data_IF_804341933189
#
_entry.id   IF_804341933189
#
_cell.length_a   1.000
_cell.length_b   1.000
_cell.length_c   1.000
_cell.angle_alpha   90.00
_cell.angle_beta   90.00
_cell.angle_gamma   90.00
#
_symmetry.space_group_name_H-M   'P 1'
#
loop_
_entity.id
_entity.type
_entity.pdbx_description
1 polymer ?
#
# COMPACT_ATOMS: atom_id res chain seq x y z
N UNK A 1 3.53 9.17 -55.12
CA UNK A 1 2.23 8.58 -54.12
C UNK A 1 2.82 7.87 -52.71
N UNK A 2 3.48 8.29 -51.50
CA UNK A 2 3.94 7.80 -50.45
C UNK A 2 3.25 8.99 -49.55
N UNK A 3 2.57 7.91 -48.49
CA UNK A 3 1.53 7.84 -46.97
C UNK A 3 2.75 7.69 -46.30
N UNK A 4 3.14 8.71 -45.40
CA UNK A 4 3.89 8.81 -44.49
C UNK A 4 3.05 8.65 -43.29
N UNK A 5 2.80 7.21 -42.85
CA UNK A 5 2.25 6.92 -41.82
C UNK A 5 3.18 7.46 -40.21
N UNK A 6 2.69 8.49 -39.71
CA UNK A 6 3.39 8.61 -37.91
C UNK A 6 2.48 7.51 -37.00
N UNK A 7 3.40 6.84 -37.23
CA UNK A 7 3.52 5.49 -35.98
C UNK A 7 3.85 6.48 -34.51
N UNK A 8 2.66 7.18 -33.91
CA UNK A 8 2.65 7.27 -32.84
C UNK A 8 3.30 6.48 -31.64
N UNK A 9 4.42 6.18 -31.36
CA UNK A 9 5.39 5.56 -30.70
C UNK A 9 4.72 5.51 -29.24
N UNK A 10 3.41 4.50 -28.46
CA UNK A 10 3.57 4.99 -27.58
C UNK A 10 4.21 3.99 -27.06
N UNK A 11 4.52 4.85 -26.09
CA UNK A 11 5.69 4.20 -24.47
C UNK A 11 5.04 3.28 -23.94
N UNK A 12 5.94 2.64 -24.27
CA UNK A 12 6.13 1.14 -24.05
C UNK A 12 5.68 0.89 -22.42
N UNK A 13 4.29 0.61 -22.34
CA UNK A 13 4.18 0.33 -20.69
C UNK A 13 5.28 -0.84 -20.19
N UNK A 14 5.70 0.16 -19.37
CA UNK A 14 6.61 -0.56 -18.13
C UNK A 14 6.21 -2.11 -18.05
N UNK A 15 7.64 -3.12 -18.76
CA UNK A 15 7.17 -4.60 -19.11
C UNK A 15 6.92 -5.39 -17.80
N UNK A 16 7.48 -5.16 -16.30
CA UNK A 16 6.70 -5.96 -15.44
C UNK A 16 6.12 -5.14 -14.30
N UNK A 17 4.68 -5.25 -13.75
CA UNK A 17 3.74 -5.87 -13.23
C UNK A 17 4.34 -5.98 -11.81
N UNK A 18 5.35 -5.33 -10.67
CA UNK A 18 5.27 -6.09 -9.61
C UNK A 18 4.08 -4.74 -8.97
N UNK A 19 3.90 -3.78 -9.91
CA UNK A 19 2.39 -3.23 -9.76
C UNK A 19 1.47 -4.10 -9.78
N UNK A 20 0.53 -4.81 -8.99
CA UNK A 20 -0.44 -5.25 -9.26
C UNK A 20 -1.25 -3.58 -9.46
N UNK A 21 -1.40 -3.55 -10.46
CA UNK A 21 -2.40 -2.44 -10.61
C UNK A 21 -3.70 -2.37 -9.40
N UNK A 22 -3.87 -1.46 -8.88
CA UNK A 22 -5.19 -1.24 -7.83
C UNK A 22 -6.52 -1.69 -8.88
N UNK A 23 -6.87 -2.52 -7.71
CA UNK A 23 -7.96 -3.53 -8.80
C UNK A 23 -9.31 -2.13 -9.46
N UNK A 24 -9.25 -1.28 -9.29
CA UNK A 24 -9.69 -0.18 -9.98
C UNK A 24 -8.99 0.96 -10.67
N UNK A 25 -7.73 0.85 -10.71
CA UNK A 25 -6.70 2.06 -11.16
C UNK A 25 -6.33 3.22 -10.29
N UNK A 26 -6.32 2.78 -9.23
CA UNK A 26 -5.33 3.88 -8.35
C UNK A 26 -5.85 5.00 -8.05
N UNK A 27 -7.03 5.38 -8.83
CA UNK A 27 -7.33 7.16 -8.94
C UNK A 27 -8.74 6.45 -7.67
N UNK A 28 -8.49 7.80 -6.86
CA UNK A 28 -9.79 8.09 -5.99
C UNK A 28 -11.27 8.78 -6.39
N UNK A 29 -11.50 8.40 -7.74
CA UNK A 29 -12.57 8.30 -8.12
C UNK A 29 -13.92 7.22 -7.91
N UNK A 30 -14.51 7.40 -7.35
CA UNK A 30 -15.69 6.30 -6.91
C UNK A 30 -16.39 5.84 -7.96
N UNK A 31 -15.97 4.69 -8.98
CA UNK A 31 -16.07 4.52 -10.84
C UNK A 31 -17.55 4.05 -10.55
N UNK A 32 -17.91 4.91 -11.67
CA UNK A 32 -19.42 4.62 -11.88
C UNK A 32 -19.95 3.53 -12.81
N UNK A 33 -20.79 2.27 -12.16
CA UNK A 33 -20.85 1.44 -13.29
C UNK A 33 -21.04 1.01 -14.34
N UNK A 34 -21.54 2.31 -15.02
CA UNK A 34 -21.59 2.66 -16.05
C UNK A 34 -20.48 3.09 -16.90
N UNK A 35 -19.65 3.13 -16.39
CA UNK A 35 -17.92 3.53 -16.95
C UNK A 35 -17.19 2.69 -16.90
N UNK A 36 -17.42 1.63 -15.87
CA UNK A 36 -16.55 0.67 -15.52
C UNK A 36 -16.07 -0.56 -16.95
N UNK A 37 -15.25 -0.50 -16.90
CA UNK A 37 -14.88 -1.59 -17.67
C UNK A 37 -15.19 -2.97 -17.85
N UNK A 38 -15.19 -4.07 -18.38
CA UNK A 38 -15.64 -5.50 -18.07
C UNK A 38 -14.77 -6.22 -16.71
N UNK A 39 -13.75 -6.23 -17.17
CA UNK A 39 -12.49 -6.26 -16.20
C UNK A 39 -12.82 -6.26 -14.95
N UNK A 40 -12.60 -4.58 -14.78
CA UNK A 40 -13.06 -4.58 -13.58
C UNK A 40 -14.47 -4.62 -12.92
N UNK A 41 -15.17 -5.22 -13.87
CA UNK A 41 -16.54 -5.67 -13.26
C UNK A 41 -16.58 -7.01 -13.01
N UNK A 42 -15.20 -7.93 -13.19
CA UNK A 42 -15.40 -9.00 -13.00
C UNK A 42 -14.27 -9.13 -11.96
N UNK A 43 -13.58 -8.13 -11.35
CA UNK A 43 -12.36 -8.04 -10.13
C UNK A 43 -13.48 -8.03 -9.05
N UNK A 44 -14.51 -6.86 -9.13
CA UNK A 44 -15.80 -6.86 -8.29
C UNK A 44 -16.40 -7.96 -8.12
N UNK A 45 -17.41 -8.40 -8.82
CA UNK A 45 -18.12 -9.84 -9.16
C UNK A 45 -17.07 -11.03 -8.26
N UNK A 46 -15.63 -10.67 -8.44
CA UNK A 46 -14.90 -11.81 -7.79
C UNK A 46 -14.83 -11.70 -6.34
N UNK A 47 -14.41 -10.44 -5.71
CA UNK A 47 -14.50 -9.71 -4.84
C UNK A 47 -15.96 -10.16 -3.71
N UNK A 48 -17.37 -9.85 -4.39
CA UNK A 48 -18.02 -9.79 -3.76
C UNK A 48 -18.43 -11.56 -3.50
N UNK A 49 -18.21 -12.18 -4.65
CA UNK A 49 -18.24 -13.54 -4.39
C UNK A 49 -17.48 -14.22 -3.08
N UNK A 50 -16.27 -14.03 -2.97
CA UNK A 50 -15.22 -14.05 -1.61
C UNK A 50 -15.80 -13.75 -0.27
N UNK A 51 -16.39 -12.52 -0.44
CA UNK A 51 -16.88 -11.71 0.85
C UNK A 51 -18.14 -11.67 1.05
N UNK A 52 -19.02 -12.14 -0.04
CA UNK A 52 -20.28 -11.92 0.31
C UNK A 52 -20.89 -12.98 -0.98
N UNK A 53 -20.74 -13.68 -0.04
CA UNK A 53 -21.73 -15.07 -0.82
C UNK A 53 -23.05 -14.81 -0.91
N UNK A 54 -23.52 -14.51 1.17
CA UNK A 54 -24.93 -14.40 0.47
C UNK A 54 -25.84 -13.76 -0.77
N UNK A 55 -25.10 -12.78 -1.40
CA UNK A 55 -25.46 -12.15 -2.54
C UNK A 55 -26.12 -12.62 -3.35
N UNK A 56 -25.15 -14.39 -3.71
CA UNK A 56 -25.86 -15.40 -4.43
C UNK A 56 -25.44 -15.31 -6.03
N UNK A 57 -23.58 -14.52 -6.14
CA UNK A 57 -23.38 -14.43 -7.44
C UNK A 57 -22.71 -15.45 -7.81
N UNK A 58 -23.16 -15.44 -8.91
CA UNK A 58 -22.72 -16.78 -10.09
C UNK A 58 -21.17 -16.50 -10.67
N UNK A 59 -20.54 -17.83 -10.62
CA UNK A 59 -19.11 -17.33 -11.70
C UNK A 59 -19.26 -16.92 -13.12
N UNK A 60 -18.54 -16.23 -13.39
CA UNK A 60 -18.30 -15.70 -14.82
C UNK A 60 -18.20 -16.67 -15.67
N UNK A 61 -19.88 -16.33 -17.02
CA UNK A 61 -20.08 -17.45 -17.78
C UNK A 61 -19.24 -16.92 -19.06
N UNK A 62 -18.79 -17.68 -19.74
CA UNK A 62 -18.43 -17.46 -21.18
C UNK A 62 -18.91 -17.32 -21.94
N UNK A 63 -19.77 -16.92 -23.43
CA UNK A 63 -20.29 -16.78 -24.08
C UNK A 63 -19.17 -17.18 -25.42
N UNK A 64 -19.80 -17.40 -26.59
CA UNK A 64 -19.19 -17.46 -28.05
C UNK A 64 -18.31 -15.78 -28.01
N UNK A 65 -18.96 -14.67 -28.29
CA UNK A 65 -18.31 -13.72 -28.20
C UNK A 65 -17.80 -12.62 -26.79
N UNK A 66 -17.46 -13.51 -26.12
CA UNK A 66 -17.03 -12.95 -24.24
C UNK A 66 -17.57 -13.38 -23.44
N UNK A 67 -17.12 -12.41 -22.12
CA UNK A 67 -17.94 -12.85 -20.75
C UNK A 67 -19.33 -12.45 -21.10
N UNK A 68 -20.19 -12.51 -20.44
CA UNK A 68 -21.75 -11.87 -20.68
C UNK A 68 -21.42 -10.17 -19.53
N UNK A 69 -22.01 -9.81 -19.94
CA UNK A 69 -22.26 -8.79 -19.62
C UNK A 69 -22.87 -8.89 -18.13
N UNK A 70 -21.21 -8.27 -16.38
CA UNK A 70 -22.40 -8.17 -15.69
C UNK A 70 -22.88 -7.26 -15.13
N UNK A 71 -24.43 -7.24 -14.90
CA UNK A 71 -24.68 -6.31 -13.87
C UNK A 71 -25.07 -6.39 -12.71
N UNK A 72 -25.18 -5.43 -11.75
CA UNK A 72 -24.58 -5.01 -10.32
C UNK A 72 -26.10 -4.25 -9.49
N UNK A 73 -26.84 -4.25 -8.88
CA UNK A 73 -27.08 -3.27 -7.83
C UNK A 73 -26.27 -2.37 -7.88
N UNK A 74 -27.19 -0.69 -7.84
CA UNK A 74 -26.16 0.26 -6.96
C UNK A 74 -25.64 -0.41 -5.63
N UNK A 75 -26.37 -1.03 -4.71
CA UNK A 75 -26.48 -1.58 -3.06
C UNK A 75 -24.60 -2.41 -3.85
N UNK A 76 -24.67 -3.21 -4.33
CA UNK A 76 -23.82 -4.47 -4.18
C UNK A 76 -22.72 -3.93 -5.19
N UNK A 77 -22.89 -2.68 -6.23
CA UNK A 77 -21.20 -2.02 -6.72
C UNK A 77 -20.75 -1.34 -5.41
N UNK A 78 -21.42 -1.19 -4.71
CA UNK A 78 -21.19 0.08 -3.41
C UNK A 78 -20.09 -0.50 -2.50
N UNK A 79 -20.78 -2.19 -2.09
CA UNK A 79 -19.83 -2.81 -1.49
C UNK A 79 -18.79 -3.00 -2.31
N UNK A 80 -19.07 -3.42 -3.55
CA UNK A 80 -17.44 -3.98 -4.40
C UNK A 80 -16.84 -2.66 -3.73
N UNK A 81 -17.04 -1.86 -4.47
CA UNK A 81 -15.84 -0.97 -4.38
C UNK A 81 -15.51 -0.79 -2.78
N UNK A 82 -15.97 -0.60 -1.69
CA UNK A 82 -15.30 -0.83 -0.32
C UNK A 82 -14.41 -2.09 -0.34
N UNK A 83 -14.72 -3.24 -0.74
CA UNK A 83 -13.37 -4.19 -0.76
C UNK A 83 -12.25 -4.04 -1.44
N UNK A 84 -12.95 -3.55 -2.91
CA UNK A 84 -12.17 -3.37 -3.56
C UNK A 84 -10.70 -2.20 -2.76
N UNK A 85 -11.29 -1.15 -2.36
CA UNK A 85 -10.69 0.21 -1.32
C UNK A 85 -9.69 -0.82 -0.70
N UNK A 86 -10.26 -1.93 0.35
CA UNK A 86 -9.68 -2.37 1.02
C UNK A 86 -8.41 -3.25 0.57
N UNK A 87 -9.33 -4.00 -0.10
CA UNK A 87 -7.60 -5.04 -0.93
C UNK A 87 -6.62 -3.92 -1.61
N UNK A 88 -6.78 -2.69 -2.41
CA UNK A 88 -5.79 -1.87 -2.84
C UNK A 88 -4.75 -1.72 -1.83
N UNK A 89 -5.49 -1.27 -0.48
CA UNK A 89 -4.68 -0.49 0.67
C UNK A 89 -3.67 -1.98 1.04
N UNK A 90 -4.30 -3.23 1.36
CA UNK A 90 -3.36 -4.19 1.79
C UNK A 90 -2.57 -4.49 0.99
N UNK A 91 -2.86 -4.50 -0.13
CA UNK A 91 -1.51 -4.63 -1.63
C UNK A 91 -0.76 -3.64 -1.42
N UNK A 92 -1.22 -2.80 -1.25
CA UNK A 92 0.16 -1.40 -1.40
C UNK A 92 0.85 -1.57 -0.18
N UNK A 93 -0.05 -1.61 1.38
CA UNK A 93 1.32 -2.08 2.08
C UNK A 93 1.90 -3.37 1.69
N UNK A 94 2.03 -4.61 1.78
CA UNK A 94 2.78 -5.42 1.24
C UNK A 94 3.80 -4.74 -0.36
N UNK A 95 3.17 -4.51 -1.00
CA UNK A 95 4.40 -4.09 -1.89
C UNK A 95 5.61 -2.56 -1.60
N UNK A 96 4.62 -1.90 -0.30
CA UNK A 96 5.41 -0.81 0.28
C UNK A 96 6.46 -2.06 1.35
N UNK A 97 6.05 -3.10 2.07
CA UNK A 97 7.47 -3.94 2.76
C UNK A 97 8.05 -4.63 1.53
N UNK A 98 7.62 -4.87 0.25
CA UNK A 98 8.59 -5.27 -0.51
C UNK A 98 9.88 -4.85 -1.42
N UNK A 99 8.73 -3.41 -1.70
CA UNK A 99 10.07 -2.35 -2.22
C UNK A 99 10.96 -1.87 -1.15
N UNK A 100 10.25 -1.89 -0.06
CA UNK A 100 11.55 -1.59 1.11
C UNK A 100 12.64 -2.20 0.99
N UNK A 101 12.24 -4.00 1.33
CA UNK A 101 13.40 -5.22 1.12
C UNK A 101 14.00 -4.89 -0.43
N UNK A 102 13.70 -4.92 -1.80
CA UNK A 102 14.09 -4.66 -2.69
C UNK A 102 15.28 -3.50 -2.30
N UNK A 103 15.11 -1.91 -1.79
CA UNK A 103 15.66 -0.81 -1.92
C UNK A 103 16.80 -1.59 -0.68
N UNK A 104 16.39 -2.54 0.39
CA UNK A 104 17.86 -2.76 0.58
C UNK A 104 18.86 -3.60 0.29
N UNK A 105 18.01 -4.40 -0.38
CA UNK A 105 19.30 -5.57 -1.07
C UNK A 105 19.86 -4.90 -2.31
N UNK A 106 19.12 -3.88 -2.99
CA UNK A 106 19.80 -3.20 -4.27
C UNK A 106 21.15 -2.52 -3.64
N UNK A 107 20.84 -1.39 -2.74
CA UNK A 107 21.75 -0.75 -1.52
C UNK A 107 22.75 -1.59 -1.32
N UNK A 108 22.32 -2.57 -0.71
CA UNK A 108 23.45 -3.41 -0.59
C UNK A 108 24.71 -4.03 -1.14
N UNK A 109 23.99 -4.56 -2.51
CA UNK A 109 25.02 -4.70 -3.62
C UNK A 109 25.34 -3.70 -4.15
N UNK A 110 25.10 -2.57 -4.28
CA UNK A 110 25.93 -1.49 -4.76
C UNK A 110 27.04 -0.24 -3.78
N UNK A 111 26.65 -0.78 -2.42
CA UNK A 111 27.70 -0.24 -1.34
C UNK A 111 28.66 -1.56 -1.18
N UNK A 112 28.46 -2.73 -1.85
CA UNK A 112 29.21 -4.07 -1.20
C UNK A 112 29.18 -4.74 -0.26
N UNK A 113 27.92 -4.04 0.51
CA UNK A 113 27.92 -5.03 1.82
C UNK A 113 27.29 -6.54 1.36
N UNK A 114 27.05 -6.60 0.50
CA UNK A 114 26.20 -7.58 -0.10
C UNK A 114 26.60 -8.24 -1.52
N UNK A 115 27.96 -9.02 -1.45
CA UNK A 115 29.01 -9.79 -2.30
C UNK A 115 27.79 -10.88 -3.23
N UNK A 116 27.65 -10.45 -4.42
CA UNK A 116 26.96 -10.59 -5.64
C UNK A 116 27.40 -11.83 -6.32
N UNK A 117 27.20 -12.92 -7.25
CA UNK A 117 27.73 -13.58 -8.06
C UNK A 117 26.79 -14.11 -9.52
N UNK A 118 27.20 -14.37 -10.48
CA UNK A 118 26.45 -15.05 -11.65
C UNK A 118 27.14 -16.43 -12.14
N UNK A 119 25.83 -17.39 -12.14
CA UNK A 119 25.76 -18.74 -12.65
C UNK A 119 24.93 -18.88 -13.96
N UNK A 120 25.60 -19.54 -15.16
CA UNK A 120 25.25 -19.52 -16.41
C UNK A 120 24.03 -20.58 -16.21
N UNK A 121 24.49 -21.17 -15.58
CA UNK A 121 23.16 -22.57 -15.50
C UNK A 121 22.66 -23.45 -13.93
N UNK A 122 21.99 -23.52 -13.81
CA UNK A 122 21.96 -24.91 -12.91
C UNK A 122 22.67 -25.63 -12.82
N UNK A 123 23.68 -25.93 -11.42
CA UNK A 123 24.66 -27.05 -11.52
C UNK A 123 25.98 -26.42 -11.66
N UNK A 124 26.25 -25.30 -12.64
CA UNK A 124 27.53 -24.65 -12.95
C UNK A 124 28.03 -24.11 -11.98
N UNK A 125 29.68 -23.26 -12.40
CA UNK A 125 30.28 -22.75 -11.28
C UNK A 125 29.83 -21.66 -11.52
N UNK A 126 30.44 -20.77 -10.17
CA UNK A 126 30.18 -19.11 -9.56
C UNK A 126 30.99 -18.35 -10.70
N UNK A 127 30.22 -17.32 -10.87
CA UNK A 127 31.47 -16.01 -11.44
C UNK A 127 32.71 -15.61 -10.27
N UNK A 128 33.39 -14.60 -10.60
CA UNK A 128 33.94 -14.24 -9.68
C UNK A 128 32.70 -13.18 -9.31
N UNK A 129 32.67 -12.75 -7.63
CA UNK A 129 32.12 -11.25 -7.25
C UNK A 129 31.94 -10.38 -8.14
N UNK A 130 30.66 -10.19 -8.76
CA UNK A 130 30.03 -9.01 -9.39
C UNK A 130 30.79 -7.45 -8.57
N UNK A 131 31.20 -6.70 -9.43
CA UNK A 131 31.29 -5.11 -9.41
C UNK A 131 29.98 -4.58 -8.67
N UNK A 132 30.12 -3.37 -7.73
CA UNK A 132 29.63 -2.80 -7.15
C UNK A 132 28.60 -1.89 -8.11
N UNK A 133 29.15 -1.35 -9.39
CA UNK A 133 28.39 -0.49 -10.40
C UNK A 133 27.44 -1.13 -11.01
N UNK A 134 27.76 -2.61 -11.10
CA UNK A 134 26.60 -3.27 -12.17
C UNK A 134 24.88 -3.39 -10.99
N UNK A 135 25.00 -2.76 -9.88
CA UNK A 135 23.72 -3.05 -9.30
C UNK A 135 23.48 -1.47 -9.18
N UNK A 136 24.03 -0.45 -9.79
CA UNK A 136 23.66 1.10 -9.97
C UNK A 136 22.65 1.16 -11.11
N UNK A 137 21.24 0.94 -10.79
CA UNK A 137 20.10 0.66 -12.42
C UNK A 137 19.09 1.40 -12.19
N UNK A 138 17.88 1.53 -13.21
CA UNK A 138 17.03 2.16 -13.21
C UNK A 138 15.88 0.81 -13.60
N UNK A 139 16.35 -0.09 -13.72
CA UNK A 139 15.74 -1.55 -14.26
C UNK A 139 15.77 -2.72 -13.49
N UNK A 140 16.28 -2.08 -11.99
CA UNK A 140 16.28 -3.26 -10.56
C UNK A 140 15.17 -4.58 -10.71
N UNK A 141 14.00 -3.97 -11.30
CA UNK A 141 12.64 -4.91 -11.02
C UNK A 141 13.27 -6.02 -11.68
N UNK A 142 13.26 -6.14 -13.09
CA UNK A 142 13.45 -7.43 -13.79
C UNK A 142 14.59 -8.44 -12.89
N UNK A 143 15.44 -7.89 -13.22
CA UNK A 143 16.17 -8.58 -12.02
C UNK A 143 15.78 -9.11 -11.15
N UNK A 144 15.38 -9.03 -10.21
CA UNK A 144 14.78 -9.41 -8.98
C UNK A 144 13.70 -10.27 -9.28
N UNK A 145 12.58 -10.12 -10.16
CA UNK A 145 11.85 -10.67 -10.83
C UNK A 145 12.17 -12.09 -11.19
N UNK A 146 12.96 -12.22 -12.55
CA UNK A 146 13.71 -13.39 -12.76
C UNK A 146 15.03 -13.67 -12.06
N UNK A 147 15.64 -13.38 -11.21
CA UNK A 147 16.45 -13.83 -10.61
C UNK A 147 17.97 -14.02 -11.65
N UNK A 148 18.14 -13.08 -12.63
CA UNK A 148 18.61 -12.86 -13.90
C UNK A 148 19.33 -11.95 -14.18
N UNK A 149 20.64 -11.75 -14.90
CA UNK A 149 21.52 -10.70 -15.77
C UNK A 149 21.79 -10.96 -16.50
N UNK A 150 22.27 -10.36 -17.57
CA UNK A 150 23.18 -10.75 -18.79
C UNK A 150 24.34 -9.43 -18.29
N UNK A 151 25.77 -10.51 -18.27
CA UNK A 151 26.73 -9.63 -17.66
C UNK A 151 27.16 -8.89 -18.57
N UNK A 152 27.32 -8.91 -19.89
CA UNK A 152 27.52 -8.02 -20.73
C UNK A 152 26.69 -6.71 -20.70
N UNK A 153 25.59 -7.04 -20.49
CA UNK A 153 24.47 -5.64 -20.58
C UNK A 153 23.53 -6.21 -19.89
N UNK A 154 24.48 -5.64 -18.50
CA UNK A 154 23.65 -5.59 -17.15
C UNK A 154 22.25 -4.39 -17.02
N UNK A 155 22.56 -3.59 -17.65
CA UNK A 155 21.35 -2.38 -18.04
C UNK A 155 20.00 -2.91 -19.54
N UNK A 156 20.07 -4.23 -20.13
CA UNK A 156 19.99 -4.36 -21.43
C UNK A 156 18.05 -4.01 -20.47
N UNK A 157 17.31 -4.28 -21.59
CA UNK A 157 15.75 -4.61 -21.41
C UNK A 157 15.46 -6.30 -21.54
N UNK A 158 16.21 -6.77 -22.06
CA UNK A 158 15.61 -8.03 -22.27
C UNK A 158 15.67 -8.87 -20.31
N UNK A 159 14.96 -9.69 -20.50
CA UNK A 159 14.84 -10.64 -19.40
C UNK A 159 14.80 -12.19 -19.19
N UNK A 160 15.71 -12.78 -20.38
CA UNK A 160 15.92 -14.09 -20.47
C UNK A 160 16.21 -14.17 -21.87
N UNK A 161 17.24 -14.97 -21.81
CA UNK A 161 17.89 -16.00 -23.09
C UNK A 161 19.07 -16.98 -22.49
N UNK A 162 20.13 -17.55 -23.45
CA UNK A 162 21.21 -17.92 -23.66
C UNK A 162 22.22 -16.99 -22.74
N UNK A 163 22.00 -15.95 -23.05
CA UNK A 163 23.57 -14.59 -22.52
C UNK A 163 22.33 -14.91 -20.53
N UNK A 164 21.77 -14.84 -20.31
CA UNK A 164 21.11 -14.57 -18.78
C UNK A 164 21.82 -15.14 -17.88
N UNK A 165 22.35 -14.61 -17.09
CA UNK A 165 22.81 -16.02 -15.94
C UNK A 165 21.72 -15.76 -14.28
N UNK A 166 21.67 -16.22 -13.71
CA UNK A 166 21.34 -16.48 -12.32
C UNK A 166 22.13 -15.28 -11.50
N UNK A 167 21.40 -14.86 -10.83
CA UNK A 167 22.15 -13.70 -9.73
C UNK A 167 22.19 -14.59 -8.39
N UNK A 168 23.16 -15.27 -7.40
CA UNK A 168 23.02 -15.44 -6.47
C UNK A 168 23.94 -14.33 -5.37
N UNK A 169 23.60 -14.84 -4.11
CA UNK A 169 24.57 -13.51 -3.00
C UNK A 169 24.71 -14.31 -2.26
N UNK A 170 26.26 -14.33 -1.24
CA UNK A 170 26.98 -14.77 -0.54
C UNK A 170 26.05 -15.40 0.71
N UNK A 171 26.03 -16.35 1.70
CA UNK A 171 25.75 -16.47 2.24
C UNK A 171 25.98 -15.81 3.68
N UNK A 172 27.73 -15.63 3.65
CA UNK A 172 28.41 -14.52 4.66
C UNK A 172 27.53 -13.29 4.65
N UNK A 173 28.43 -12.61 3.37
CA UNK A 173 27.65 -11.50 3.11
C UNK A 173 25.98 -11.32 3.58
N UNK A 174 25.38 -12.29 3.18
CA UNK A 174 23.79 -11.73 3.95
C UNK A 174 23.83 -11.58 5.24
N UNK A 175 24.22 -12.65 6.14
CA UNK A 175 23.89 -12.80 7.12
C UNK A 175 24.93 -11.61 7.97
N UNK A 176 25.84 -11.86 7.44
CA UNK A 176 26.35 -10.12 8.16
C UNK A 176 25.79 -8.67 7.62
N UNK A 177 24.91 -8.70 6.53
CA UNK A 177 24.27 -7.64 6.11
C UNK A 177 22.66 -7.56 7.30
N UNK A 178 22.12 -8.55 7.87
CA UNK A 178 21.10 -8.65 8.45
C UNK A 178 21.16 -8.81 9.71
N UNK A 179 22.46 -8.65 10.35
CA UNK A 179 22.79 -8.44 11.39
C UNK A 179 22.73 -6.91 11.66
N UNK A 180 23.74 -6.68 10.33
CA UNK A 180 23.62 -4.96 10.20
C UNK A 180 22.61 -4.19 10.33
N UNK A 181 21.31 -4.43 10.13
CA UNK A 181 19.82 -3.86 9.65
C UNK A 181 19.41 -4.31 11.06
N UNK A 182 19.47 -5.48 11.85
CA UNK A 182 18.81 -5.45 12.98
C UNK A 182 19.30 -4.48 14.17
N UNK A 183 21.00 -4.72 14.15
CA UNK A 183 21.11 -3.21 14.91
C UNK A 183 21.08 -1.88 14.63
N UNK A 184 20.80 -1.67 13.09
CA UNK A 184 19.74 -0.08 13.09
C UNK A 184 18.82 0.26 13.49
N UNK A 185 17.56 -1.20 13.62
CA UNK A 185 16.59 -0.80 13.90
C UNK A 185 16.74 -0.66 15.59
N UNK A 186 17.46 -1.47 16.04
CA UNK A 186 17.49 -0.94 17.71
C UNK A 186 18.19 0.54 18.19
N UNK A 187 18.99 0.74 17.14
CA UNK A 187 19.66 2.09 17.78
C UNK A 187 18.36 3.12 16.91
N UNK A 188 17.78 2.78 16.68
CA UNK A 188 16.43 3.79 15.88
C UNK A 188 14.95 3.72 16.94
N UNK A 189 15.54 3.77 18.49
CA UNK A 189 14.96 4.55 19.27
C UNK A 189 14.16 5.46 18.97
N UNK A 190 13.41 5.96 19.11
CA UNK A 190 12.77 7.51 19.01
C UNK A 190 13.52 8.52 19.45
N UNK A 191 14.68 9.38 18.78
CA UNK A 191 15.01 10.75 19.65
C UNK A 191 14.32 11.03 20.16
N UNK A 192 14.20 11.39 21.51
CA UNK A 192 13.31 12.34 22.16
C UNK A 192 12.48 13.27 21.74
N UNK A 193 11.60 13.14 21.41
CA UNK A 193 10.76 13.87 20.60
C UNK A 193 10.81 15.70 21.29
N UNK A 194 11.88 16.84 21.06
CA UNK A 194 12.88 17.87 21.77
C UNK A 194 11.30 18.10 22.19
N UNK A 195 11.23 18.27 23.52
CA UNK A 195 9.84 19.02 24.03
C UNK A 195 9.71 20.11 23.45
N UNK A 196 8.55 20.88 22.82
CA UNK A 196 8.58 22.29 22.20
C UNK A 196 8.60 23.23 23.61
N UNK A 197 9.76 24.05 23.67
CA UNK A 197 9.97 24.77 24.89
C UNK A 197 9.01 25.41 25.69
N UNK A 198 8.34 25.11 26.60
CA UNK A 198 7.68 25.47 27.34
C UNK A 198 7.90 27.20 27.89
N UNK A 199 7.04 28.29 27.34
CA UNK A 199 6.91 29.40 27.38
C UNK A 199 6.56 29.33 29.15
N UNK A 200 7.30 29.63 29.57
CA UNK A 200 7.14 29.80 31.42
C UNK A 200 5.51 30.99 31.61
N UNK A 201 4.82 30.72 32.01
CA UNK A 201 3.76 31.46 32.67
C UNK A 201 3.90 31.68 33.77
N UNK A 202 4.03 33.36 34.21
CA UNK A 202 4.13 34.01 35.77
C UNK A 202 3.24 33.11 36.23
N UNK A 203 4.16 32.62 38.24
CA UNK A 203 2.94 32.69 38.53
C UNK A 203 1.65 33.40 39.61
N UNK A 204 0.56 32.47 39.23
CA UNK A 204 -0.51 33.01 40.19
C UNK A 204 -0.89 31.74 41.04
N UNK A 205 -0.75 32.62 42.35
CA UNK A 205 -1.29 31.12 43.44
C UNK A 205 -3.13 31.52 43.06
N UNK A 206 -3.80 30.14 42.87
CA UNK A 206 -4.54 29.77 44.00
C UNK A 206 -5.27 28.93 44.02
N UNK A 207 -5.37 28.22 45.15
CA UNK A 207 -6.50 27.01 45.33
C UNK A 207 -7.04 25.85 44.99
N UNK A 208 -7.03 25.01 46.00
CA UNK A 208 -7.67 23.17 44.86
C UNK A 208 -8.98 23.51 45.15
N UNK A 209 -9.64 22.90 44.06
CA UNK A 209 -10.63 22.27 43.62
C UNK A 209 -10.36 21.23 42.77
N UNK A 210 -10.94 19.99 43.19
CA UNK A 210 -11.44 19.04 42.20
C UNK A 210 -12.41 19.18 41.34
N UNK A 211 -12.28 20.37 40.29
CA UNK A 211 -13.40 20.32 39.19
C UNK A 211 -13.50 19.21 38.50
N UNK A 212 -14.69 18.56 38.81
CA UNK A 212 -15.19 17.55 37.46
C UNK A 212 -14.73 18.47 36.35
N UNK A 213 -13.92 17.65 34.99
CA UNK A 213 -13.79 18.76 34.20
C UNK A 213 -15.21 18.54 33.26
N UNK A 214 -16.32 19.70 33.18
CA UNK A 214 -17.19 19.26 32.25
C UNK A 214 -16.94 18.42 30.57
N UNK A 215 -17.08 17.25 30.46
CA UNK A 215 -16.35 16.93 29.10
C UNK A 215 -17.64 17.68 27.91
N UNK A 216 -16.90 18.43 27.14
CA UNK A 216 -17.89 19.49 25.78
C UNK A 216 -18.82 18.36 25.77
N UNK A 217 -19.71 19.05 25.05
CA UNK A 217 -21.45 18.56 24.65
C UNK A 217 -20.85 17.42 23.23
N UNK A 218 -19.66 18.20 22.34
CA UNK A 218 -19.38 17.20 21.05
C UNK A 218 -18.34 16.22 21.72
N UNK A 219 -17.75 16.06 22.89
CA UNK A 219 -17.35 14.70 23.31
C UNK A 219 -18.01 13.95 23.76
N UNK A 220 -18.86 13.92 24.44
CA UNK A 220 -19.97 12.97 24.49
C UNK A 220 -20.84 12.46 23.47
N UNK A 221 -20.86 13.27 22.08
CA UNK A 221 -21.72 13.14 21.24
C UNK A 221 -20.42 11.86 20.12
N UNK A 222 -19.50 12.45 20.51
CA UNK A 222 -18.03 11.45 19.85
C UNK A 222 -18.10 9.88 20.47
N UNK A 223 -18.39 10.00 21.80
CA UNK A 223 -18.01 8.67 22.72
C UNK A 223 -19.33 8.37 22.26
N UNK A 224 -20.62 8.64 22.37
CA UNK A 224 -21.75 7.86 22.04
C UNK A 224 -21.89 7.47 20.51
N UNK A 225 -21.40 8.63 19.53
CA UNK A 225 -21.50 7.38 18.12
C UNK A 225 -20.17 6.44 17.74
N UNK A 226 -19.32 6.84 18.65
CA UNK A 226 -18.08 5.33 18.69
C UNK A 226 -18.56 3.90 19.20
N UNK A 227 -19.73 4.31 20.47
CA UNK A 227 -20.42 3.13 21.01
C UNK A 227 -21.60 2.44 20.58
N UNK A 228 -22.47 3.32 19.72
CA UNK A 228 -23.51 2.92 19.07
C UNK A 228 -23.06 2.43 17.57
N UNK A 229 -21.72 3.26 17.10
CA UNK A 229 -21.51 2.44 15.57
C UNK A 229 -20.64 1.15 15.49
N UNK A 230 -20.12 0.83 16.81
CA UNK A 230 -18.56 0.26 16.03
C UNK A 230 -18.59 -0.50 18.06
N UNK A 231 -19.67 -0.88 19.01
CA UNK A 231 -19.20 -0.72 20.42
C UNK A 231 -18.09 -0.44 20.86
N UNK A 232 -17.53 0.71 20.81
CA UNK A 232 -16.74 1.09 21.37
C UNK A 232 -15.21 1.19 20.38
N UNK A 233 -15.35 1.03 19.72
CA UNK A 233 -14.01 0.91 18.81
C UNK A 233 -14.24 1.10 17.58
N UNK A 234 -12.99 1.98 16.39
CA UNK A 234 -13.80 1.78 15.05
C UNK A 234 -12.91 0.41 14.33
N UNK A 235 -13.23 0.22 13.36
CA UNK A 235 -13.11 -1.15 12.88
C UNK A 235 -11.90 -0.91 12.02
N UNK A 236 -10.53 -1.64 12.20
CA UNK A 236 -9.30 -1.71 11.52
C UNK A 236 -9.81 -1.55 10.05
N UNK A 237 -9.05 -0.20 9.30
CA UNK A 237 -9.12 -0.46 8.14
C UNK A 237 -10.58 0.89 7.56
N UNK A 238 -10.71 1.50 8.77
CA UNK A 238 -11.64 3.15 8.52
C UNK A 238 -11.15 4.28 8.07
N UNK A 239 -10.52 4.94 7.19
CA UNK A 239 -10.28 5.85 7.09
C UNK A 239 -11.21 6.72 7.60
N UNK A 240 -9.62 7.96 8.11
CA UNK A 240 -9.85 9.45 9.17
C UNK A 240 -11.12 9.67 8.55
N UNK A 241 -11.22 10.01 7.32
CA UNK A 241 -12.01 10.96 6.67
C UNK A 241 -13.36 10.43 7.07
N UNK A 242 -13.65 8.72 6.51
CA UNK A 242 -15.09 8.15 6.25
C UNK A 242 -15.32 7.85 8.40
N UNK A 243 -14.41 7.93 9.41
CA UNK A 243 -14.93 7.65 10.66
C UNK A 243 -15.25 9.21 11.05
N UNK A 244 -14.91 10.63 10.83
CA UNK A 244 -15.03 11.80 10.97
C UNK A 244 -16.87 11.99 10.25
N UNK A 245 -16.82 11.94 9.08
CA UNK A 245 -18.03 11.85 8.34
C UNK A 245 -19.25 11.19 8.93
N UNK A 246 -19.05 9.81 9.45
CA UNK A 246 -19.75 8.84 10.14
C UNK A 246 -20.43 9.80 11.39
N UNK A 247 -19.25 9.68 12.15
CA UNK A 247 -19.45 10.12 13.29
C UNK A 247 -20.06 11.97 13.68
N UNK A 248 -20.01 12.65 12.31
CA UNK A 248 -20.81 13.98 11.90
C UNK A 248 -22.12 13.75 11.68
N UNK A 249 -22.25 12.73 10.70
CA UNK A 249 -23.69 12.07 10.39
C UNK A 249 -24.73 11.61 11.38
N UNK A 250 -23.73 10.55 12.16
CA UNK A 250 -24.80 10.50 13.66
C UNK A 250 -24.98 11.46 14.81
N UNK A 251 -24.26 12.33 14.93
CA UNK A 251 -24.60 13.02 15.72
C UNK A 251 -25.13 13.90 14.86
N UNK A 252 -25.76 14.47 13.57
CA UNK A 252 -26.77 15.27 12.76
C UNK A 252 -27.83 14.57 12.89
N UNK A 253 -28.15 13.38 12.70
CA UNK A 253 -29.25 12.11 12.73
C UNK A 253 -29.84 12.23 14.69
N UNK A 254 -28.97 12.66 15.28
CA UNK A 254 -29.48 11.97 16.49
C UNK A 254 -29.52 13.67 17.75
N UNK A 255 -29.74 14.66 16.75
CA UNK A 255 -29.86 15.67 16.98
C UNK A 255 -28.52 16.62 17.93
N UNK A 256 -27.68 15.58 17.83
CA UNK A 256 -26.41 15.71 19.27
C UNK A 256 -25.34 16.89 18.60
N UNK A 257 -24.70 17.93 19.02
CA UNK A 257 -23.37 19.14 18.62
C UNK A 257 -22.39 17.93 17.30
N UNK A 258 -22.74 18.50 16.53
CA UNK A 258 -22.30 17.84 15.64
C UNK A 258 -20.60 18.31 15.56
N UNK A 259 -19.65 17.25 15.96
CA UNK A 259 -17.99 18.02 16.25
C UNK A 259 -17.38 18.04 14.73
N UNK A 260 -16.19 19.30 14.97
CA UNK A 260 -15.50 19.25 14.02
C UNK A 260 -14.42 18.28 13.43
N UNK A 261 -14.09 17.99 12.06
CA UNK A 261 -13.18 16.89 11.82
C UNK A 261 -11.85 16.80 12.74
N UNK A 262 -11.69 18.28 13.14
CA UNK A 262 -10.62 18.71 13.66
C UNK A 262 -10.62 18.30 15.40
N UNK A 263 -11.83 18.16 16.20
CA UNK A 263 -12.26 17.71 17.00
C UNK A 263 -12.18 16.59 17.34
N UNK A 264 -12.78 15.74 16.53
CA UNK A 264 -12.51 13.86 16.30
C UNK A 264 -11.38 13.95 16.08
N UNK A 265 -10.60 14.32 15.61
CA UNK A 265 -9.24 14.00 15.41
C UNK A 265 -8.58 14.11 16.80
N UNK A 266 -8.71 14.87 17.69
CA UNK A 266 -8.02 15.31 18.90
C UNK A 266 -8.82 14.39 19.75
N UNK A 267 -10.10 14.25 19.35
CA UNK A 267 -10.35 12.91 20.57
C UNK A 267 -9.48 11.98 20.22
N UNK A 268 -9.77 11.15 19.46
CA UNK A 268 -8.95 9.68 19.42
C UNK A 268 -7.28 9.75 19.83
N UNK A 269 -6.82 10.85 19.78
CA UNK A 269 -5.26 11.24 19.47
C UNK A 269 -5.20 11.46 21.68
N UNK A 270 -6.22 11.98 22.25
CA UNK A 270 -6.35 12.19 23.92
C UNK A 270 -6.74 10.62 24.50
N UNK A 271 -7.21 9.81 23.88
CA UNK A 271 -7.55 8.31 24.49
C UNK A 271 -6.76 7.68 24.80
N UNK A 272 -5.29 7.61 24.36
CA UNK A 272 -4.35 6.86 24.52
C UNK A 272 -3.07 7.46 25.33
#
# INVERSE_FOLDING_TARGET
MARNGLGGETVAREPYGFEKKPLLGGGFLRLEQSTAKPWQKEDINTLLRRHHPELGREPIKYGPTGPKPLTFTDDEWNIGLELAETEDERLNAVRGRFNAAVALIVNGCADGSLVSFLRPRPGGGMSAPLSTDKWWSEQIGTRLYWCQMDPSEPFGRGVGGDAYQYIYISRNSLDHFKQKLAGKMEKAEPEPEAAPALVTPLPTENSGGTVAKKTSSQREAIDRAVKELWDGQPPQGLTVERRDERIQQFAKTHELSVPSSRTIRRHFQSGH
#
